data_IF_763904094785
#
_entry.id   IF_763904094785
#
_cell.length_a   1.000
_cell.length_b   1.000
_cell.length_c   1.000
_cell.angle_alpha   90.00
_cell.angle_beta   90.00
_cell.angle_gamma   90.00
#
_symmetry.space_group_name_H-M   'P 1'
#
loop_
_entity.id
_entity.type
_entity.pdbx_description
1 polymer ?
#
# COMPACT_ATOMS: atom_id res chain seq x y z
N UNK A 1 70.24 -29.58 -2.60
CA UNK A 1 68.84 -28.38 -2.50
C UNK A 1 68.15 -28.52 -3.55
N UNK A 2 67.41 -29.49 -3.93
CA UNK A 2 66.12 -29.62 -4.79
C UNK A 2 65.22 -28.37 -4.67
N UNK A 3 65.23 -27.40 -5.33
CA UNK A 3 64.72 -26.10 -5.52
C UNK A 3 63.04 -27.06 -5.96
N UNK A 4 62.31 -26.98 -5.14
CA UNK A 4 60.41 -27.13 -5.80
C UNK A 4 60.58 -26.01 -6.86
N UNK A 5 60.19 -26.42 -8.10
CA UNK A 5 59.61 -25.65 -8.96
C UNK A 5 57.58 -25.58 -8.88
N UNK A 6 57.02 -24.39 -8.58
CA UNK A 6 55.91 -23.92 -8.54
C UNK A 6 55.07 -24.78 -9.69
N UNK A 7 54.24 -25.39 -9.28
CA UNK A 7 53.29 -25.37 -10.62
C UNK A 7 52.62 -24.50 -11.32
N UNK A 8 53.17 -24.32 -12.27
CA UNK A 8 51.83 -22.58 -13.25
C UNK A 8 50.42 -22.33 -12.50
N UNK A 9 50.81 -21.27 -11.89
CA UNK A 9 49.46 -21.31 -11.49
C UNK A 9 48.49 -20.39 -12.51
N UNK A 10 47.08 -20.43 -12.75
CA UNK A 10 46.46 -20.22 -13.19
C UNK A 10 46.49 -18.82 -12.82
N UNK A 11 46.77 -17.59 -13.96
CA UNK A 11 46.71 -16.22 -13.73
C UNK A 11 45.45 -15.75 -14.35
N UNK A 12 45.23 -14.78 -13.47
CA UNK A 12 44.57 -14.01 -14.03
C UNK A 12 44.40 -13.34 -15.40
N UNK A 13 43.13 -13.58 -16.43
CA UNK A 13 43.24 -12.73 -17.61
C UNK A 13 43.35 -11.84 -17.38
N UNK A 14 42.62 -10.55 -16.76
CA UNK A 14 41.97 -9.68 -16.14
C UNK A 14 43.61 -8.81 -15.65
N UNK A 15 43.93 -9.45 -14.18
CA UNK A 15 44.74 -8.85 -13.45
C UNK A 15 46.28 -9.40 -13.41
N UNK A 16 46.23 -10.53 -14.18
CA UNK A 16 47.50 -11.40 -13.96
C UNK A 16 47.91 -11.94 -12.81
N UNK A 17 47.11 -11.39 -11.96
CA UNK A 17 47.07 -12.13 -10.29
C UNK A 17 47.30 -13.41 -9.85
N UNK A 18 48.14 -14.36 -9.29
CA UNK A 18 47.72 -16.08 -8.97
C UNK A 18 46.62 -16.33 -8.16
N UNK A 19 45.59 -16.80 -9.49
CA UNK A 19 43.61 -17.56 -9.04
C UNK A 19 44.24 -18.74 -8.10
N UNK A 20 43.71 -18.19 -6.76
CA UNK A 20 43.04 -19.04 -5.56
C UNK A 20 41.85 -19.82 -5.59
N UNK A 21 41.26 -19.60 -6.47
CA UNK A 21 39.33 -20.49 -6.74
C UNK A 21 39.04 -19.78 -8.14
N UNK A 22 38.05 -20.59 -8.04
CA UNK A 22 36.71 -19.57 -9.71
C UNK A 22 36.67 -18.17 -9.97
N UNK A 23 37.21 -17.41 -8.72
CA UNK A 23 36.94 -16.30 -9.05
C UNK A 23 38.41 -15.59 -8.76
N UNK A 24 38.75 -15.02 -8.92
CA UNK A 24 40.19 -13.74 -8.74
C UNK A 24 39.64 -12.88 -7.47
N UNK A 25 40.37 -12.97 -6.53
CA UNK A 25 40.43 -12.16 -5.45
C UNK A 25 41.15 -10.76 -5.05
N UNK A 26 41.93 -10.46 -6.22
CA UNK A 26 42.22 -9.23 -6.62
C UNK A 26 41.05 -8.20 -7.50
N UNK A 27 40.59 -8.35 -8.23
CA UNK A 27 39.63 -7.84 -9.27
C UNK A 27 38.22 -8.54 -9.39
N UNK A 28 38.17 -9.94 -8.99
CA UNK A 28 36.52 -10.43 -8.73
C UNK A 28 36.16 -11.36 -10.24
N UNK A 29 37.18 -11.37 -11.05
CA UNK A 29 37.05 -12.01 -12.55
C UNK A 29 37.05 -13.59 -12.06
N UNK A 30 35.65 -14.29 -12.72
CA UNK A 30 35.69 -15.16 -12.81
C UNK A 30 36.63 -16.33 -14.23
N UNK A 31 36.92 -17.15 -13.67
CA UNK A 31 37.82 -18.19 -14.34
C UNK A 31 36.92 -18.95 -15.95
N UNK A 32 35.85 -18.88 -15.62
CA UNK A 32 34.99 -19.12 -16.41
C UNK A 32 34.55 -18.35 -18.23
N UNK A 33 34.27 -18.95 -19.43
CA UNK A 33 34.56 -17.79 -20.58
C UNK A 33 33.05 -17.62 -20.66
N UNK A 34 33.20 -16.30 -21.06
CA UNK A 34 31.50 -16.05 -21.51
C UNK A 34 30.93 -16.55 -22.67
N UNK A 35 32.15 -16.75 -23.97
CA UNK A 35 31.45 -17.47 -24.82
C UNK A 35 30.78 -18.69 -24.96
N UNK A 36 29.52 -18.81 -24.74
CA UNK A 36 28.83 -20.13 -24.58
C UNK A 36 27.66 -19.89 -26.35
N UNK A 37 27.32 -21.06 -26.70
CA UNK A 37 25.96 -21.37 -27.68
C UNK A 37 25.37 -20.74 -27.08
N UNK A 38 24.30 -20.00 -28.01
CA UNK A 38 22.92 -19.44 -27.84
C UNK A 38 21.84 -20.21 -27.06
N UNK A 39 21.96 -21.26 -27.69
CA UNK A 39 20.95 -22.23 -26.43
C UNK A 39 21.60 -22.38 -24.88
N UNK A 40 23.24 -22.40 -24.70
CA UNK A 40 22.82 -22.44 -23.75
C UNK A 40 22.80 -21.05 -22.80
N UNK A 41 22.95 -19.51 -23.39
CA UNK A 41 22.83 -18.51 -22.75
C UNK A 41 20.87 -18.01 -22.98
N UNK A 42 20.28 -18.91 -23.36
CA UNK A 42 18.70 -19.11 -22.82
C UNK A 42 18.40 -20.00 -21.69
N UNK A 43 19.57 -20.95 -21.73
CA UNK A 43 19.11 -22.11 -20.27
C UNK A 43 19.98 -21.19 -19.32
N UNK A 44 21.13 -20.47 -19.78
CA UNK A 44 21.79 -19.68 -18.42
C UNK A 44 21.00 -18.30 -18.09
N UNK A 45 20.45 -17.85 -19.06
CA UNK A 45 19.17 -16.91 -18.78
C UNK A 45 17.78 -17.18 -17.84
N UNK A 46 17.54 -18.59 -18.38
CA UNK A 46 15.98 -19.31 -17.78
C UNK A 46 16.67 -19.70 -16.34
N UNK A 47 17.81 -19.93 -16.14
CA UNK A 47 19.04 -19.98 -14.73
C UNK A 47 18.87 -19.09 -14.49
N UNK A 48 19.39 -17.78 -14.93
CA UNK A 48 19.48 -16.43 -14.46
C UNK A 48 17.81 -15.94 -13.83
N UNK A 49 17.04 -15.88 -14.19
CA UNK A 49 15.48 -15.20 -14.44
C UNK A 49 14.71 -16.34 -13.64
N UNK A 50 15.19 -17.35 -12.86
CA UNK A 50 14.56 -18.56 -11.83
C UNK A 50 15.89 -18.53 -11.01
N UNK A 51 17.03 -17.98 -11.05
CA UNK A 51 17.96 -17.77 -9.97
C UNK A 51 17.45 -16.43 -9.08
N UNK A 52 16.26 -16.05 -9.14
CA UNK A 52 15.50 -15.01 -8.62
C UNK A 52 16.09 -14.56 -7.27
N UNK A 53 17.08 -14.05 -6.71
CA UNK A 53 17.96 -14.58 -5.66
C UNK A 53 17.54 -16.27 -5.35
N UNK A 54 18.25 -17.14 -5.23
CA UNK A 54 18.42 -18.36 -4.88
C UNK A 54 18.47 -18.29 -3.09
N UNK A 55 18.78 -17.06 -2.77
CA UNK A 55 18.52 -16.52 -0.99
C UNK A 55 17.46 -15.99 -0.49
N UNK A 56 16.06 -15.98 -1.85
CA UNK A 56 14.94 -16.27 -1.06
C UNK A 56 14.42 -17.51 -0.77
N UNK A 57 14.35 -18.39 -1.56
CA UNK A 57 14.00 -19.90 -1.43
C UNK A 57 14.68 -20.02 0.00
N UNK A 58 15.75 -19.88 0.47
CA UNK A 58 16.36 -19.78 1.79
C UNK A 58 16.21 -18.79 2.87
N UNK A 59 15.45 -17.79 2.57
CA UNK A 59 15.20 -16.80 3.41
C UNK A 59 13.70 -16.69 3.71
N UNK A 60 12.93 -17.52 3.25
CA UNK A 60 11.61 -17.51 2.82
C UNK A 60 10.82 -18.21 3.99
N UNK A 61 11.34 -19.47 3.97
CA UNK A 61 10.64 -20.77 5.09
C UNK A 61 11.29 -20.15 6.19
N UNK A 62 12.37 -19.67 6.88
CA UNK A 62 13.00 -19.76 8.57
C UNK A 62 12.64 -17.92 8.47
N UNK A 63 12.05 -17.27 7.68
CA UNK A 63 11.66 -15.72 7.93
C UNK A 63 10.07 -16.28 8.72
N UNK A 64 9.15 -17.24 8.26
CA UNK A 64 7.88 -17.46 8.34
C UNK A 64 7.80 -18.29 9.24
N UNK A 65 8.69 -19.52 9.34
CA UNK A 65 8.25 -20.51 10.39
C UNK A 65 9.89 -20.56 11.57
N UNK A 66 10.44 -19.75 11.54
CA UNK A 66 11.60 -20.36 13.03
C UNK A 66 11.88 -18.45 13.49
N UNK A 67 10.57 -17.92 14.58
CA UNK A 67 10.33 -16.94 15.01
C UNK A 67 12.62 -16.60 15.48
N UNK A 68 12.69 -15.16 15.17
CA UNK A 68 13.71 -14.61 15.59
C UNK A 68 15.25 -15.54 14.61
N UNK A 69 15.06 -16.33 14.17
CA UNK A 69 16.08 -17.29 13.85
C UNK A 69 17.15 -16.25 12.66
N UNK A 70 16.63 -16.07 11.43
CA UNK A 70 17.77 -14.80 10.75
C UNK A 70 18.19 -13.83 11.41
N UNK A 71 17.61 -12.98 12.03
CA UNK A 71 18.45 -12.80 13.01
C UNK A 71 19.40 -12.66 13.98
N UNK A 72 19.16 -13.67 14.26
CA UNK A 72 20.22 -14.49 15.21
C UNK A 72 21.45 -14.83 14.07
N UNK A 73 20.91 -15.67 13.07
CA UNK A 73 21.91 -15.97 11.83
C UNK A 73 22.44 -14.37 11.45
N UNK A 74 22.27 -13.39 11.63
CA UNK A 74 22.90 -12.22 10.94
C UNK A 74 23.51 -11.54 11.98
N UNK A 75 23.37 -11.53 13.12
CA UNK A 75 24.17 -11.17 14.20
C UNK A 75 25.62 -12.59 14.48
N UNK A 76 25.22 -13.41 14.15
CA UNK A 76 26.59 -14.76 14.15
C UNK A 76 27.41 -14.33 13.16
N UNK A 77 26.73 -13.29 11.95
CA UNK A 77 27.92 -12.85 11.02
C UNK A 77 27.50 -14.17 9.60
N UNK A 78 26.96 -14.96 9.59
CA UNK A 78 26.33 -15.56 8.28
C UNK A 78 25.77 -15.26 7.58
N UNK A 79 26.02 -13.71 6.74
CA UNK A 79 25.36 -12.56 6.45
C UNK A 79 25.46 -12.97 5.01
N UNK A 80 25.93 -14.27 3.74
CA UNK A 80 26.21 -14.25 2.38
C UNK A 80 24.91 -15.51 1.92
N UNK A 81 24.33 -16.33 2.84
CA UNK A 81 23.38 -17.57 2.58
C UNK A 81 21.85 -16.60 2.39
N UNK A 82 21.74 -16.05 3.15
CA UNK A 82 20.12 -14.94 3.35
C UNK A 82 19.77 -13.68 2.74
N UNK A 83 19.08 -13.13 2.44
CA UNK A 83 18.90 -11.93 1.87
C UNK A 83 19.26 -11.15 3.20
N UNK A 84 19.63 -9.75 2.67
CA UNK A 84 20.22 -8.25 3.67
C UNK A 84 18.41 -8.01 3.80
N UNK A 85 18.33 -8.02 5.58
CA UNK A 85 17.47 -7.30 6.38
C UNK A 85 16.61 -6.05 5.63
N UNK A 86 16.94 -5.05 5.04
CA UNK A 86 16.77 -3.97 4.56
C UNK A 86 16.45 -4.18 3.21
N UNK A 87 16.60 -4.80 2.26
CA UNK A 87 16.18 -5.92 0.85
C UNK A 87 15.02 -6.51 1.54
N UNK A 88 14.81 -7.17 1.99
CA UNK A 88 13.51 -8.43 2.32
C UNK A 88 12.96 -7.44 2.49
N UNK A 89 12.96 -6.49 3.49
CA UNK A 89 11.85 -5.50 4.45
C UNK A 89 11.17 -4.75 3.10
N UNK A 90 11.99 -4.16 2.08
CA UNK A 90 12.05 -3.61 1.16
C UNK A 90 10.90 -4.06 0.58
N UNK A 91 11.71 -5.02 -0.28
CA UNK A 91 10.60 -6.14 -0.87
C UNK A 91 9.14 -6.05 -1.21
N UNK A 92 9.31 -6.82 -0.09
CA UNK A 92 7.63 -7.22 0.79
C UNK A 92 6.95 -6.03 0.90
N UNK A 93 7.08 -5.07 1.48
CA UNK A 93 6.47 -3.28 1.77
C UNK A 93 6.18 -3.38 0.39
N UNK A 94 6.88 -2.99 -0.67
CA UNK A 94 6.33 -2.71 -1.82
C UNK A 94 5.32 -3.87 -2.53
N UNK A 95 5.66 -5.23 -3.04
CA UNK A 95 4.78 -6.18 -2.88
C UNK A 95 3.48 -6.00 -2.11
N UNK A 96 3.40 -6.04 -0.86
CA UNK A 96 2.21 -5.81 -0.11
C UNK A 96 1.40 -4.38 -0.47
N UNK A 97 2.05 -3.38 -0.42
CA UNK A 97 1.40 -2.31 -0.61
C UNK A 97 0.88 -2.48 -2.32
N UNK A 98 1.89 -2.78 -3.54
CA UNK A 98 0.99 -3.09 -4.50
C UNK A 98 0.07 -4.34 -4.68
N UNK A 99 0.37 -4.96 -4.29
CA UNK A 99 -1.33 -5.85 -4.35
C UNK A 99 -2.47 -5.92 -3.40
N UNK A 100 -1.79 -4.72 -2.27
CA UNK A 100 -2.92 -3.72 -1.16
C UNK A 100 -4.06 -2.53 -2.69
N UNK A 101 -2.87 -2.15 -3.69
CA UNK A 101 -3.49 -1.01 -4.16
C UNK A 101 -4.28 -1.51 -5.42
N UNK A 102 -4.19 -2.94 -5.39
CA UNK A 102 -4.58 -3.78 -6.53
C UNK A 102 -6.00 -4.00 -6.14
N UNK A 103 -6.18 -4.31 -5.03
CA UNK A 103 -7.09 -5.32 -3.81
C UNK A 103 -8.23 -4.21 -3.97
N UNK A 104 -7.98 -2.77 -3.43
CA UNK A 104 -8.12 -1.68 -3.50
C UNK A 104 -9.28 -1.17 -4.79
N UNK A 105 -8.48 -1.28 -5.85
CA UNK A 105 -8.75 -1.00 -7.14
C UNK A 105 -9.46 -1.82 -8.05
N UNK A 106 -9.67 -2.73 -7.40
CA UNK A 106 -10.76 -4.30 -7.94
C UNK A 106 -11.60 -4.06 -7.02
N UNK A 107 -11.68 -4.44 -5.99
CA UNK A 107 -13.20 -4.18 -4.90
C UNK A 107 -13.27 -2.97 -5.44
N UNK A 108 -14.81 -3.06 -6.15
CA UNK A 108 -16.29 -1.69 -5.85
C UNK A 108 -16.15 -1.39 -4.39
N UNK A 109 -15.28 -0.40 -3.92
CA UNK A 109 -15.55 0.35 -2.45
C UNK A 109 -17.14 1.21 -3.83
N UNK A 110 -17.43 0.93 -5.00
CA UNK A 110 -18.86 1.21 -5.66
C UNK A 110 -20.29 0.43 -5.65
N UNK A 111 -19.63 -0.77 -4.81
CA UNK A 111 -20.98 -1.74 -5.25
C UNK A 111 -21.30 -2.30 -3.31
N UNK A 112 -20.25 -1.82 -2.73
CA UNK A 112 -20.48 -2.69 -1.10
C UNK A 112 -21.35 -1.31 -0.37
N UNK A 113 -21.13 0.04 -0.47
CA UNK A 113 -21.56 0.95 0.33
C UNK A 113 -22.38 1.99 -0.56
N UNK A 114 -22.58 2.02 -1.75
CA UNK A 114 -22.92 2.55 -2.25
C UNK A 114 -24.01 1.48 -3.44
N UNK A 115 -24.92 1.18 -3.75
CA UNK A 115 -25.48 0.34 -4.51
C UNK A 115 -25.31 0.29 -6.10
N UNK A 116 -24.76 1.61 -6.70
CA UNK A 116 -24.44 2.47 -8.04
C UNK A 116 -23.27 2.94 -8.67
N UNK A 117 -23.24 1.96 -9.80
CA UNK A 117 -22.22 1.95 -10.64
C UNK A 117 -22.00 3.64 -10.46
N UNK A 118 -20.19 4.00 -10.31
CA UNK A 118 -19.47 4.90 -10.22
C UNK A 118 -19.98 5.78 -11.67
N UNK A 119 -20.59 6.90 -11.70
CA UNK A 119 -20.92 7.65 -12.70
C UNK A 119 -19.40 8.68 -13.62
N UNK A 120 -18.69 7.96 -13.30
CA UNK A 120 -17.38 8.38 -14.04
C UNK A 120 -17.12 7.88 -15.15
N UNK A 121 -17.70 6.55 -15.58
CA UNK A 121 -17.92 6.11 -17.14
C UNK A 121 -18.45 6.67 -18.00
N UNK A 122 -19.80 6.81 -17.37
CA UNK A 122 -21.10 8.13 -17.21
C UNK A 122 -20.71 9.58 -17.98
N UNK A 123 -19.91 10.03 -17.39
CA UNK A 123 -19.65 11.84 -17.41
C UNK A 123 -18.37 11.73 -18.66
N UNK A 124 -17.68 11.03 -18.70
CA UNK A 124 -16.59 10.78 -19.49
C UNK A 124 -17.05 11.09 -21.26
N UNK A 125 -18.43 9.89 -21.40
CA UNK A 125 -18.84 10.29 -22.58
C UNK A 125 -19.60 11.37 -22.81
N UNK A 126 -20.09 12.16 -21.62
CA UNK A 126 -20.88 13.04 -21.82
C UNK A 126 -19.94 14.44 -22.44
N UNK A 127 -18.43 13.91 -22.11
CA UNK A 127 -17.58 15.17 -22.21
C UNK A 127 -16.90 14.86 -23.02
N UNK A 128 -16.77 13.79 -24.01
CA UNK A 128 -16.67 13.40 -25.24
C UNK A 128 -17.14 13.93 -26.41
N UNK A 129 -18.42 14.33 -26.07
CA UNK A 129 -19.46 14.71 -27.14
C UNK A 129 -19.13 15.66 -27.94
N UNK A 130 -19.43 16.02 -29.31
CA UNK A 130 -18.63 17.17 -30.04
C UNK A 130 -20.21 17.94 -30.66
N UNK A 131 -21.19 17.29 -30.28
CA UNK A 131 -22.25 18.00 -30.65
C UNK A 131 -23.42 18.18 -29.45
N UNK A 132 -24.32 18.89 -29.54
CA UNK A 132 -25.40 19.45 -28.81
C UNK A 132 -26.31 18.10 -28.58
N UNK A 133 -26.61 17.70 -29.83
CA UNK A 133 -27.61 16.42 -29.85
C UNK A 133 -27.00 15.32 -29.74
N UNK A 134 -25.53 15.02 -29.94
CA UNK A 134 -24.93 14.25 -29.23
C UNK A 134 -25.29 13.80 -27.97
N UNK A 135 -24.85 15.16 -26.91
CA UNK A 135 -24.93 15.04 -25.78
C UNK A 135 -26.17 15.07 -24.87
N UNK A 136 -27.63 15.29 -25.59
CA UNK A 136 -28.72 15.19 -25.44
C UNK A 136 -29.09 13.58 -25.61
N UNK A 137 -28.53 13.05 -26.61
CA UNK A 137 -28.64 11.27 -26.93
C UNK A 137 -28.80 10.88 -25.66
N UNK A 138 -26.98 10.88 -25.38
CA UNK A 138 -26.39 10.33 -24.30
C UNK A 138 -27.07 10.66 -22.82
N UNK A 139 -27.33 11.50 -22.61
CA UNK A 139 -28.05 12.00 -21.40
C UNK A 139 -29.31 11.42 -21.11
N UNK A 140 -30.41 11.03 -22.56
CA UNK A 140 -31.40 10.35 -22.68
C UNK A 140 -31.36 8.98 -22.34
N UNK A 141 -29.98 8.33 -22.79
CA UNK A 141 -29.78 6.77 -22.58
C UNK A 141 -29.25 6.61 -21.53
N UNK A 142 -28.55 7.88 -20.73
CA UNK A 142 -28.43 7.41 -19.26
C UNK A 142 -29.56 7.65 -18.29
N UNK A 143 -30.30 8.53 -18.31
CA UNK A 143 -31.79 8.75 -17.58
C UNK A 143 -32.10 7.82 -17.73
N UNK A 144 -32.65 6.60 -18.92
CA UNK A 144 -33.48 5.67 -18.78
C UNK A 144 -33.33 4.58 -18.29
N UNK A 145 -31.77 4.15 -18.47
CA UNK A 145 -31.07 3.40 -17.19
C UNK A 145 -31.13 3.89 -15.91
N UNK A 146 -30.68 4.73 -15.65
CA UNK A 146 -31.09 5.31 -14.21
C UNK A 146 -32.55 5.12 -13.86
N UNK A 147 -33.53 5.34 -14.48
CA UNK A 147 -35.10 5.01 -14.11
C UNK A 147 -35.54 3.65 -14.44
N UNK A 148 -35.04 3.18 -15.13
CA UNK A 148 -35.55 1.71 -14.92
C UNK A 148 -34.48 0.78 -13.83
N UNK A 149 -33.45 1.19 -13.52
CA UNK A 149 -33.14 0.68 -12.41
C UNK A 149 -33.65 1.25 -10.64
N UNK A 150 -33.90 2.34 -11.06
CA UNK A 150 -34.67 3.17 -9.67
C UNK A 150 -36.44 2.18 -9.48
N UNK A 151 -36.88 1.84 -10.70
CA UNK A 151 -37.73 1.07 -11.01
C UNK A 151 -38.20 -0.73 -10.75
N UNK A 152 -37.18 -0.91 -10.08
CA UNK A 152 -36.75 -2.32 -9.77
C UNK A 152 -37.09 -2.76 -8.65
N UNK A 153 -38.59 -3.60 -8.09
CA UNK A 153 -39.16 -3.93 -6.70
C UNK A 153 -38.32 -4.15 -6.05
N UNK A 154 -36.76 -4.48 -6.02
CA UNK A 154 -36.33 -4.57 -4.61
C UNK A 154 -34.98 -3.98 -4.47
N UNK A 155 -35.11 -2.57 -4.57
CA UNK A 155 -34.31 -1.18 -4.48
C UNK A 155 -34.48 -1.23 -3.47
N UNK A 156 -33.54 -1.18 -2.32
CA UNK A 156 -33.77 -0.08 -1.05
C UNK A 156 -33.96 1.14 -1.22
N UNK A 157 -34.97 2.00 -0.06
CA UNK A 157 -34.79 2.97 -0.26
C UNK A 157 -33.73 4.41 -0.35
N UNK A 158 -32.55 4.02 0.52
CA UNK A 158 -31.68 4.65 0.16
C UNK A 158 -30.92 4.36 -0.98
N UNK A 159 -30.96 3.20 -1.79
CA UNK A 159 -30.35 3.31 -3.24
C UNK A 159 -30.84 3.73 -4.25
N UNK A 160 -32.83 3.80 -3.97
CA UNK A 160 -33.41 4.83 -4.88
C UNK A 160 -32.97 6.31 -4.58
N UNK A 161 -32.53 6.65 -3.39
CA UNK A 161 -32.14 8.16 -3.11
C UNK A 161 -30.98 8.33 -3.69
N UNK A 162 -29.40 7.51 -4.08
CA UNK A 162 -28.66 7.49 -4.55
C UNK A 162 -28.42 7.26 -5.99
N UNK A 163 -29.36 6.37 -6.44
CA UNK A 163 -30.28 7.07 -8.18
C UNK A 163 -30.29 8.20 -8.28
N UNK A 164 -31.60 8.65 -7.96
CA UNK A 164 -31.60 10.31 -7.93
C UNK A 164 -30.65 11.07 -7.35
N UNK A 165 -29.59 11.03 -7.49
CA UNK A 165 -28.31 11.81 -6.78
C UNK A 165 -27.26 11.60 -8.39
N UNK A 166 -27.47 10.17 -8.55
CA UNK A 166 -26.82 10.28 -9.92
C UNK A 166 -27.00 10.99 -11.29
N UNK A 167 -28.92 10.65 -11.05
CA UNK A 167 -29.63 11.84 -12.31
C UNK A 167 -29.26 13.05 -12.30
N UNK A 168 -29.12 13.93 -10.65
CA UNK A 168 -28.30 15.28 -11.35
C UNK A 168 -26.89 14.97 -11.33
N UNK A 169 -26.18 14.19 -10.92
CA UNK A 169 -24.69 14.30 -11.64
C UNK A 169 -25.17 14.35 -13.00
N UNK A 170 -25.29 13.62 -14.00
CA UNK A 170 -25.26 13.01 -14.96
C UNK A 170 -26.12 14.48 -16.13
N UNK A 171 -26.98 15.19 -15.24
CA UNK A 171 -27.75 16.58 -15.76
C UNK A 171 -26.67 17.71 -15.78
N UNK A 172 -26.48 17.79 -14.42
CA UNK A 172 -25.20 18.89 -14.46
C UNK A 172 -23.91 18.35 -15.30
N UNK A 173 -23.66 17.09 -15.36
CA UNK A 173 -22.61 17.43 -16.35
C UNK A 173 -23.04 17.62 -17.74
N UNK A 174 -24.03 16.80 -18.16
CA UNK A 174 -24.86 17.50 -19.81
C UNK A 174 -25.09 18.79 -19.54
N UNK A 175 -25.29 19.50 -18.79
CA UNK A 175 -25.70 20.76 -18.73
C UNK A 175 -24.48 21.68 -18.75
N UNK A 176 -23.22 21.27 -18.30
CA UNK A 176 -21.79 21.72 -18.28
C UNK A 176 -21.12 21.58 -19.59
N UNK A 177 -21.25 20.83 -20.31
CA UNK A 177 -21.20 20.28 -21.76
C UNK A 177 -21.85 21.38 -23.14
N UNK A 178 -23.25 21.20 -22.57
CA UNK A 178 -24.44 22.31 -23.53
C UNK A 178 -23.47 23.73 -23.60
N UNK A 179 -23.25 24.35 -22.28
CA UNK A 179 -22.91 25.10 -21.68
C UNK A 179 -21.68 25.64 -22.96
N UNK A 180 -20.44 24.93 -22.82
CA UNK A 180 -19.51 25.07 -23.55
C UNK A 180 -19.76 24.97 -24.76
N UNK A 181 -20.81 24.09 -26.03
CA UNK A 181 -21.41 24.00 -27.26
C UNK A 181 -22.59 25.55 -26.95
N UNK A 182 -22.45 26.27 -26.16
CA UNK A 182 -23.48 27.38 -26.06
C UNK A 182 -25.04 26.90 -26.84
N UNK A 183 -25.19 25.82 -26.30
CA UNK A 183 -26.61 24.90 -26.36
C UNK A 183 -27.53 25.44 -25.40
N UNK A 184 -29.00 25.20 -25.40
CA UNK A 184 -29.60 25.47 -24.46
C UNK A 184 -29.91 24.84 -23.22
N UNK A 185 -29.56 24.73 -22.14
CA UNK A 185 -29.66 23.55 -20.64
C UNK A 185 -30.90 23.07 -20.53
N UNK A 186 -30.83 21.67 -20.48
CA UNK A 186 -31.72 20.52 -20.14
C UNK A 186 -32.62 21.10 -18.69
N UNK A 187 -34.15 21.08 -18.76
CA UNK A 187 -34.76 21.80 -17.75
C UNK A 187 -34.33 20.83 -16.81
N UNK A 188 -35.14 21.15 -15.51
CA UNK A 188 -35.45 20.15 -14.61
C UNK A 188 -36.89 19.57 -14.70
N UNK A 189 -36.42 18.15 -14.63
CA UNK A 189 -37.75 17.31 -14.84
C UNK A 189 -38.49 17.25 -13.34
N UNK A 190 -40.12 17.26 -13.19
CA UNK A 190 -40.95 17.82 -12.45
C UNK A 190 -41.10 17.13 -10.89
N UNK A 191 -39.65 15.71 -10.49
CA UNK A 191 -39.97 15.74 -9.84
C UNK A 191 -38.73 15.99 -9.16
N UNK A 192 -37.83 16.92 -9.35
CA UNK A 192 -36.62 17.69 -8.76
C UNK A 192 -37.21 18.48 -7.31
N UNK A 193 -38.33 17.75 -6.58
CA UNK A 193 -38.59 18.56 -5.02
C UNK A 193 -37.28 17.63 -4.61
N UNK A 194 -36.08 17.97 -4.44
CA UNK A 194 -35.03 17.83 -3.25
C UNK A 194 -35.90 18.73 -2.23
N UNK A 195 -36.30 18.38 -1.08
CA UNK A 195 -36.11 18.38 0.37
C UNK A 195 -35.25 18.73 0.69
N UNK A 196 -33.83 19.16 0.08
CA UNK A 196 -32.45 19.61 0.59
C UNK A 196 -32.58 21.75 0.43
N UNK A 197 -33.22 21.94 0.65
CA UNK A 197 -32.26 23.71 0.66
C UNK A 197 -31.17 23.50 1.06
N UNK A 198 -30.23 24.37 -0.07
CA UNK A 198 -28.96 24.47 0.09
C UNK A 198 -28.62 25.56 1.35
N UNK A 199 -28.23 24.32 2.25
CA UNK A 199 -27.93 24.76 3.27
C UNK A 199 -26.80 26.24 3.16
N UNK A 200 -27.32 27.39 3.30
CA UNK A 200 -26.64 28.71 3.58
C UNK A 200 -25.30 28.25 3.96
N UNK A 201 -23.97 27.91 3.87
CA UNK A 201 -22.72 27.92 3.86
C UNK A 201 -23.03 29.49 5.10
N UNK A 202 -22.39 28.45 5.71
CA UNK A 202 -21.99 29.65 7.56
C UNK A 202 -20.99 30.12 6.96
N UNK A 203 -20.60 31.32 6.92
CA UNK A 203 -20.19 32.29 6.18
C UNK A 203 -18.89 32.47 7.35
N UNK A 204 -19.37 32.02 8.96
CA UNK A 204 -18.44 31.80 9.78
C UNK A 204 -17.69 30.29 10.12
N UNK A 205 -17.86 29.44 9.31
CA UNK A 205 -17.21 28.09 9.35
C UNK A 205 -15.64 28.20 9.02
N UNK A 206 -15.29 27.68 9.99
CA UNK A 206 -13.63 27.53 9.57
C UNK A 206 -13.04 27.38 8.27
N UNK A 207 -14.18 26.16 7.50
CA UNK A 207 -14.20 25.76 6.21
C UNK A 207 -13.80 26.46 5.03
N UNK A 208 -14.62 27.77 4.90
CA UNK A 208 -14.96 29.09 4.53
C UNK A 208 -14.26 30.26 4.58
N UNK A 209 -13.33 30.37 5.76
CA UNK A 209 -12.09 31.17 5.87
C UNK A 209 -10.62 31.15 5.09
N UNK A 210 -10.69 31.99 4.65
CA UNK A 210 -9.08 32.26 3.67
C UNK A 210 -8.28 31.94 4.49
N UNK A 211 -7.06 30.51 4.08
CA UNK A 211 -5.94 30.34 5.21
C UNK A 211 -5.06 31.10 4.80
N UNK A 212 -4.49 32.02 5.85
CA UNK A 212 -3.23 32.29 6.14
C UNK A 212 -2.67 31.54 6.99
N UNK A 213 -1.58 31.11 6.77
CA UNK A 213 -0.57 30.38 7.55
C UNK A 213 0.82 31.11 7.74
N UNK A 214 0.82 32.36 9.14
CA UNK A 214 2.17 33.00 8.57
C UNK A 214 3.34 32.35 10.19
N UNK A 215 4.31 31.60 9.72
CA UNK A 215 5.15 30.82 11.16
C UNK A 215 6.25 31.75 10.77
N UNK A 216 7.05 32.38 11.68
CA UNK A 216 8.32 33.33 11.94
C UNK A 216 9.37 32.34 12.05
N UNK A 217 9.58 30.99 12.29
CA UNK A 217 11.01 30.02 11.99
C UNK A 217 10.65 29.36 10.98
N UNK A 218 9.86 29.17 10.40
CA UNK A 218 9.46 28.37 9.06
C UNK A 218 9.88 28.99 7.68
N UNK A 219 10.85 28.58 7.29
CA UNK A 219 11.08 28.68 5.38
C UNK A 219 10.19 29.00 4.50
N UNK A 220 9.92 30.22 3.98
CA UNK A 220 8.95 30.79 3.25
C UNK A 220 7.96 29.40 1.98
N UNK A 221 8.79 28.88 1.68
CA UNK A 221 8.61 27.60 0.81
C UNK A 221 8.03 26.33 1.92
N UNK A 222 7.83 26.33 2.84
CA UNK A 222 7.33 25.33 3.64
C UNK A 222 5.79 25.91 4.28
N UNK A 223 5.95 27.36 4.32
CA UNK A 223 4.59 27.75 4.97
C UNK A 223 3.93 27.96 4.07
N UNK A 224 3.88 28.09 2.80
CA UNK A 224 3.56 28.11 1.45
C UNK A 224 2.92 26.73 0.94
N UNK A 225 3.58 25.79 1.09
CA UNK A 225 3.08 24.28 1.29
C UNK A 225 2.25 23.99 2.19
N UNK A 226 2.36 23.95 3.40
CA UNK A 226 1.38 24.24 4.50
C UNK A 226 -0.09 24.70 4.62
N UNK A 227 0.19 25.84 3.66
CA UNK A 227 -1.02 26.98 3.53
C UNK A 227 -2.41 26.13 2.46
N UNK A 228 -1.42 26.37 1.44
CA UNK A 228 -1.91 25.17 0.67
C UNK A 228 -2.06 23.83 0.79
N UNK A 229 -1.69 22.72 2.00
CA UNK A 229 -2.12 21.66 1.69
C UNK A 229 -3.28 21.81 2.88
N UNK A 230 -3.99 23.11 3.55
CA UNK A 230 -4.85 23.45 4.59
C UNK A 230 -5.74 23.61 3.84
N UNK A 231 -5.57 24.45 2.77
CA UNK A 231 -6.66 24.80 1.85
C UNK A 231 -7.79 23.61 0.93
N UNK A 232 -6.42 22.95 0.62
CA UNK A 232 -6.95 21.59 -0.04
C UNK A 232 -7.99 20.81 0.80
N UNK A 233 -7.29 20.55 2.18
CA UNK A 233 -7.76 19.43 3.04
C UNK A 233 -9.06 20.10 3.58
N UNK A 234 -9.46 21.53 3.48
CA UNK A 234 -10.26 22.59 3.55
C UNK A 234 -11.41 21.72 3.30
N UNK A 235 -11.00 22.02 1.42
CA UNK A 235 -11.89 22.02 0.32
C UNK A 235 -12.57 20.75 0.11
N UNK A 236 -11.92 19.53 0.37
CA UNK A 236 -11.86 18.18 0.37
C UNK A 236 -12.92 17.55 1.19
N UNK A 237 -12.53 18.14 2.53
CA UNK A 237 -13.61 17.89 3.77
C UNK A 237 -14.69 18.43 3.96
N UNK A 238 -14.81 19.94 3.38
CA UNK A 238 -15.99 20.62 3.19
C UNK A 238 -17.27 20.05 2.18
N UNK A 239 -16.37 19.53 1.15
CA UNK A 239 -17.00 18.37 -0.27
C UNK A 239 -17.62 17.54 0.42
N UNK A 240 -17.08 16.74 1.31
CA UNK A 240 -17.25 15.59 2.11
C UNK A 240 -18.40 15.63 3.21
N UNK A 241 -18.55 16.89 3.98
CA UNK A 241 -19.84 17.75 4.61
C UNK A 241 -20.52 18.06 4.24
N UNK A 242 -20.48 18.15 3.38
CA UNK A 242 -22.10 18.96 2.68
C UNK A 242 -22.57 17.93 1.73
N UNK A 243 -22.19 16.74 1.43
CA UNK A 243 -23.38 15.64 1.30
C UNK A 243 -23.66 15.56 -0.47
N UNK A 244 -22.80 16.59 -1.27
CA UNK A 244 -23.05 16.64 -2.59
C UNK A 244 -22.57 15.85 -3.59
N UNK A 245 -22.43 15.90 -4.82
CA UNK A 245 -22.10 14.81 -5.71
C UNK A 245 -20.72 14.81 -6.03
N UNK A 246 -19.82 15.40 -5.08
CA UNK A 246 -18.63 15.23 -5.17
C UNK A 246 -17.67 14.36 -4.02
N UNK A 247 -18.49 14.09 -2.93
CA UNK A 247 -18.38 13.31 -1.65
C UNK A 247 -17.59 11.93 -1.99
N UNK A 248 -17.84 10.95 -3.18
CA UNK A 248 -17.80 10.34 -3.78
C UNK A 248 -16.00 9.96 -4.41
N UNK A 249 -15.76 11.38 -5.35
CA UNK A 249 -14.98 11.54 -5.78
C UNK A 249 -13.88 12.26 -4.49
N UNK A 250 -14.10 13.28 -3.64
CA UNK A 250 -13.48 13.41 -2.63
C UNK A 250 -12.80 12.02 -2.14
N UNK A 251 -13.28 11.39 -1.64
CA UNK A 251 -13.30 10.08 -0.54
C UNK A 251 -12.17 9.63 -1.45
N UNK A 252 -12.65 9.25 -2.91
CA UNK A 252 -11.63 8.62 -3.91
C UNK A 252 -10.26 9.06 -3.56
N UNK A 253 -10.40 10.38 -3.71
CA UNK A 253 -8.95 11.55 -3.83
C UNK A 253 -8.39 11.27 -2.44
N UNK A 254 -8.89 11.29 -1.49
CA UNK A 254 -8.63 10.92 0.31
C UNK A 254 -8.24 9.51 0.16
N UNK A 255 -8.50 8.76 0.02
CA UNK A 255 -8.13 7.08 -0.45
C UNK A 255 -6.99 7.05 -0.79
N UNK A 256 -6.93 7.19 -2.70
CA UNK A 256 -5.63 7.63 -3.40
C UNK A 256 -4.22 8.15 -2.45
N UNK A 257 -4.65 9.04 -1.86
CA UNK A 257 -3.66 9.86 -1.30
C UNK A 257 -2.63 9.18 -0.11
N UNK A 258 -4.02 8.99 0.74
CA UNK A 258 -3.65 7.77 2.10
C UNK A 258 -2.86 6.81 1.70
N UNK A 259 -3.11 5.85 0.38
CA UNK A 259 -2.41 4.62 0.49
C UNK A 259 -0.94 4.93 -0.37
N UNK A 260 -0.89 6.35 -0.93
CA UNK A 260 0.59 7.10 -1.40
C UNK A 260 1.38 7.24 -0.60
N UNK A 261 1.14 7.59 0.34
CA UNK A 261 1.75 7.97 2.00
C UNK A 261 2.29 6.66 2.66
N UNK A 262 1.38 5.82 3.19
CA UNK A 262 1.44 4.43 3.47
C UNK A 262 2.63 3.82 3.87
N UNK A 263 3.79 3.84 2.45
CA UNK A 263 4.82 2.87 2.71
C UNK A 263 6.08 3.84 3.10
N UNK A 264 5.66 5.25 3.03
CA UNK A 264 7.10 6.29 3.66
C UNK A 264 6.53 6.23 4.73
N UNK A 265 5.33 6.11 5.53
CA UNK A 265 5.19 6.41 6.87
C UNK A 265 5.71 5.02 7.37
N UNK A 266 5.42 3.77 7.17
CA UNK A 266 5.96 2.74 7.64
C UNK A 266 7.08 2.35 7.39
N UNK A 267 8.13 2.97 6.44
CA UNK A 267 9.35 3.06 6.38
C UNK A 267 10.08 4.25 7.40
N UNK A 268 9.35 5.10 7.86
CA UNK A 268 9.82 6.12 9.11
C UNK A 268 9.66 5.80 10.54
N UNK A 269 8.50 4.78 10.43
CA UNK A 269 8.35 3.95 11.54
C UNK A 269 9.34 2.70 12.08
N UNK A 270 10.34 2.45 10.96
CA UNK A 270 11.43 1.38 11.77
C UNK A 270 12.49 2.24 12.46
N UNK A 271 13.25 3.35 11.89
CA UNK A 271 14.37 4.09 13.22
C UNK A 271 12.95 4.15 14.39
N UNK A 272 11.78 4.73 14.47
CA UNK A 272 11.26 4.72 15.75
C UNK A 272 11.12 3.32 16.29
N UNK A 273 10.47 2.30 15.74
CA UNK A 273 10.06 1.54 16.78
C UNK A 273 11.79 0.82 17.39
N UNK A 274 12.90 0.70 16.46
CA UNK A 274 13.67 0.19 16.68
C UNK A 274 14.39 1.67 17.93
N UNK A 275 13.99 2.75 18.30
CA UNK A 275 14.53 3.40 19.04
C UNK A 275 14.00 2.92 20.40
N UNK A 276 12.44 2.76 19.92
CA UNK A 276 11.84 2.11 21.22
C UNK A 276 12.44 0.69 21.89
N UNK A 277 12.26 0.01 20.94
CA UNK A 277 13.11 -1.49 21.47
C UNK A 277 14.64 -0.75 22.49
N UNK A 278 15.16 0.13 21.38
CA UNK A 278 16.50 0.77 22.88
C UNK A 278 15.99 1.18 23.87
N UNK A 279 15.29 2.01 24.08
CA UNK A 279 14.85 2.77 25.15
C UNK A 279 14.41 1.32 26.19
N UNK A 280 13.21 0.43 26.01
CA UNK A 280 12.81 -0.78 26.40
C UNK A 280 14.09 -1.55 26.93
N UNK A 281 15.63 -2.27 26.05
CA UNK A 281 16.27 -3.01 26.15
C UNK A 281 17.57 -2.01 26.82
N UNK A 282 17.88 -0.68 27.46
CA UNK A 282 18.78 0.10 27.68
C UNK A 282 19.70 -0.94 28.45
N UNK A 283 19.55 -1.48 29.31
CA UNK A 283 20.56 -2.60 29.85
C UNK A 283 21.25 -3.90 29.29
N UNK A 284 20.60 -4.04 28.72
CA UNK A 284 21.43 -4.89 27.80
C UNK A 284 22.15 -4.86 27.22
N UNK A 285 23.30 -3.75 27.21
CA UNK A 285 23.97 -3.18 26.04
C UNK A 285 24.41 -3.56 24.87
N UNK A 286 23.18 -3.63 24.27
CA UNK A 286 23.37 -3.76 22.50
C UNK A 286 23.33 -3.10 21.74
N UNK A 287 24.14 -3.18 20.50
CA UNK A 287 24.35 -1.91 19.85
C UNK A 287 22.90 -1.64 19.25
N UNK A 288 22.51 -0.11 19.04
CA UNK A 288 21.51 0.26 18.06
C UNK A 288 21.21 -0.30 16.77
N UNK A 289 21.95 -0.58 16.39
CA UNK A 289 21.75 -1.36 14.41
C UNK A 289 21.17 -3.00 14.50
N UNK A 290 21.46 -3.66 16.08
CA UNK A 290 20.70 -4.78 16.45
C UNK A 290 19.58 -4.34 16.55
N UNK A 291 18.86 -3.74 17.12
CA UNK A 291 17.51 -3.24 17.36
C UNK A 291 17.27 -2.75 15.75
N UNK A 292 17.66 -2.41 15.03
CA UNK A 292 17.39 -1.39 13.70
C UNK A 292 16.94 -3.29 13.27
N UNK A 293 17.83 -4.05 13.18
CA UNK A 293 18.00 -5.19 12.65
C UNK A 293 16.70 -5.94 13.27
N UNK A 294 16.66 -6.06 14.10
CA UNK A 294 15.22 -6.96 14.69
C UNK A 294 13.97 -5.53 13.87
N UNK A 295 13.84 -4.80 14.06
CA UNK A 295 12.86 -3.90 13.25
C UNK A 295 12.43 -4.12 11.61
N UNK A 296 13.52 -4.44 11.17
CA UNK A 296 13.62 -4.94 9.72
C UNK A 296 12.99 -6.09 9.60
N UNK A 297 13.61 -7.22 10.36
CA UNK A 297 13.04 -8.55 10.08
C UNK A 297 11.32 -8.89 10.94
N UNK A 298 10.78 -7.87 11.85
CA UNK A 298 9.42 -8.00 12.19
C UNK A 298 9.25 -7.34 11.58
N UNK A 299 8.96 -6.20 10.38
CA UNK A 299 8.57 -5.68 9.43
C UNK A 299 8.17 -6.62 8.27
N UNK A 300 9.76 -7.23 8.01
CA UNK A 300 9.37 -8.44 6.60
C UNK A 300 8.82 -9.45 6.80
N UNK A 301 8.53 -9.72 7.89
CA UNK A 301 7.41 -11.10 8.45
C UNK A 301 6.26 -10.46 8.80
N UNK A 302 5.95 -9.24 8.98
CA UNK A 302 4.58 -8.94 9.16
C UNK A 302 4.36 -7.91 7.40
N UNK A 303 4.89 -8.00 6.75
CA UNK A 303 4.73 -7.44 5.09
C UNK A 303 4.06 -8.62 4.15
N UNK A 304 5.03 -9.91 4.57
CA UNK A 304 4.44 -11.07 3.91
C UNK A 304 3.56 -11.30 4.32
N UNK A 305 3.10 -11.47 5.88
CA UNK A 305 2.41 -12.19 6.48
C UNK A 305 0.60 -11.53 6.36
N UNK A 306 0.59 -10.23 5.72
CA UNK A 306 -0.04 -9.36 5.12
C UNK A 306 -0.29 -9.35 3.86
N UNK A 307 0.76 -10.02 2.96
CA UNK A 307 0.63 -10.37 1.39
C UNK A 307 -0.29 -11.49 1.18
N UNK A 308 0.42 -12.59 2.10
CA UNK A 308 -0.34 -14.11 2.20
C UNK A 308 -1.88 -13.88 2.51
N UNK A 309 -1.77 -12.77 3.68
CA UNK A 309 -3.25 -12.91 4.15
C UNK A 309 -4.46 -12.39 3.00
N UNK A 310 -3.64 -11.61 1.86
CA UNK A 310 -4.82 -11.01 1.06
C UNK A 310 -4.48 -12.37 -0.19
N UNK A 311 -3.46 -12.47 -0.27
CA UNK A 311 -3.61 -13.19 -1.16
C UNK A 311 -4.43 -14.90 -1.24
N UNK A 312 -4.58 -15.12 -0.03
CA UNK A 312 -5.99 -16.35 0.30
C UNK A 312 -7.04 -15.65 0.88
N UNK A 313 -7.28 -14.52 0.39
CA UNK A 313 -8.42 -13.78 0.40
C UNK A 313 -9.08 -13.73 -0.77
N UNK A 314 -8.01 -13.36 -1.36
CA UNK A 314 -8.76 -13.48 -2.89
C UNK A 314 -9.19 -14.77 -3.45
N UNK A 315 -7.68 -15.86 -3.14
CA UNK A 315 -8.19 -17.65 -3.72
C UNK A 315 -9.68 -17.89 -2.54
N UNK A 316 -9.95 -17.48 -1.32
CA UNK A 316 -11.19 -17.89 -0.89
C UNK A 316 -12.05 -17.39 -2.05
N UNK A 317 -12.17 -15.91 -1.98
CA UNK A 317 -13.49 -15.45 -3.14
C UNK A 317 -13.38 -15.95 -4.30
N UNK A 318 -12.44 -16.42 -4.75
CA UNK A 318 -12.29 -17.50 -6.26
C UNK A 318 -12.83 -18.80 -5.94
N UNK A 319 -12.68 -19.53 -4.81
CA UNK A 319 -12.90 -20.59 -4.58
C UNK A 319 -13.92 -20.99 -4.06
N UNK A 320 -14.74 -20.34 -3.39
CA UNK A 320 -15.78 -20.58 -1.74
C UNK A 320 -16.85 -20.81 -2.91
N UNK A 321 -17.12 -20.07 -4.11
CA UNK A 321 -18.46 -20.36 -5.25
C UNK A 321 -18.87 -21.53 -5.52
N UNK A 322 -17.27 -21.91 -5.84
CA UNK A 322 -17.37 -23.42 -6.36
C UNK A 322 -17.20 -24.55 -5.35
N UNK A 323 -16.57 -24.78 -3.75
CA UNK A 323 -16.12 -25.46 -2.89
C UNK A 323 -16.36 -24.71 -1.66
N UNK A 324 -17.38 -24.57 -1.30
CA UNK A 324 -17.54 -24.36 0.21
C UNK A 324 -16.53 -24.69 1.20
N UNK A 325 -16.08 -25.77 1.08
CA UNK A 325 -15.18 -26.88 2.38
C UNK A 325 -14.02 -25.65 2.17
N UNK A 326 -13.23 -25.46 0.89
CA UNK A 326 -12.08 -25.41 0.51
C UNK A 326 -12.34 -23.35 0.96
N UNK A 327 -13.68 -22.91 1.00
CA UNK A 327 -13.46 -21.68 1.14
C UNK A 327 -13.44 -21.10 2.81
N UNK A 328 -14.14 -22.44 3.74
CA UNK A 328 -13.59 -22.61 4.92
C UNK A 328 -12.30 -23.16 5.52
N UNK A 329 -11.81 -23.95 4.62
CA UNK A 329 -10.34 -24.31 5.27
C UNK A 329 -9.46 -23.03 4.65
N UNK A 330 -8.94 -21.97 4.34
CA UNK A 330 -9.01 -21.12 3.59
C UNK A 330 -8.80 -19.90 4.96
N UNK A 331 -10.36 -19.82 4.93
CA UNK A 331 -10.52 -18.99 6.43
C UNK A 331 -9.85 -19.17 7.80
N UNK A 332 -9.86 -20.86 7.84
CA UNK A 332 -9.26 -20.91 9.13
C UNK A 332 -7.93 -20.47 9.24
N UNK A 333 -7.13 -20.91 7.55
CA UNK A 333 -5.80 -20.64 7.59
C UNK A 333 -5.36 -19.03 7.74
N UNK A 334 -6.30 -18.09 7.47
CA UNK A 334 -6.07 -16.62 7.51
C UNK A 334 -6.40 -16.52 9.17
N UNK A 335 -7.40 -16.89 9.77
CA UNK A 335 -7.72 -16.85 11.34
C UNK A 335 -6.13 -17.27 12.08
N UNK A 336 -5.53 -18.68 12.01
CA UNK A 336 -4.46 -18.83 12.13
C UNK A 336 -3.28 -17.84 12.02
N UNK A 337 -3.15 -17.70 10.68
CA UNK A 337 -2.03 -16.59 10.62
C UNK A 337 -2.27 -15.36 11.46
N UNK A 338 -3.23 -14.89 11.63
CA UNK A 338 -3.76 -13.18 12.36
C UNK A 338 -3.14 -13.74 14.04
N UNK A 339 -3.13 -14.88 14.41
CA UNK A 339 -2.65 -15.40 15.63
C UNK A 339 -1.73 -15.84 15.63
N UNK A 340 -0.90 -16.07 14.42
CA UNK A 340 0.47 -16.50 14.65
C UNK A 340 1.52 -15.08 14.17
N UNK A 341 0.77 -14.26 13.71
CA UNK A 341 1.42 -12.55 13.75
C UNK A 341 2.32 -12.15 14.83
N UNK A 342 1.34 -11.54 16.44
CA UNK A 342 1.57 -11.40 17.42
C UNK A 342 2.46 -12.83 18.13
N UNK A 343 2.07 -13.87 18.18
CA UNK A 343 2.90 -14.84 18.69
C UNK A 343 4.41 -15.01 18.17
N UNK A 344 4.25 -15.07 16.57
CA UNK A 344 5.67 -15.06 16.17
C UNK A 344 6.67 -13.68 16.71
N UNK A 345 5.86 -12.51 16.57
CA UNK A 345 6.45 -11.51 17.68
C UNK A 345 7.19 -11.83 18.81
N UNK A 346 6.32 -12.20 19.54
CA UNK A 346 6.50 -12.32 21.08
C UNK A 346 7.76 -13.40 21.09
N UNK A 347 7.42 -14.55 20.74
CA UNK A 347 8.96 -15.67 20.48
C UNK A 347 10.16 -15.09 19.89
N UNK A 348 9.73 -14.46 18.64
CA UNK A 348 11.05 -13.74 18.52
C UNK A 348 11.91 -12.64 19.43
N UNK A 349 10.84 -11.59 20.14
CA UNK A 349 11.66 -10.87 21.02
C UNK A 349 12.43 -11.79 22.07
N UNK A 350 11.64 -13.02 22.32
CA UNK A 350 11.80 -14.04 23.98
C UNK A 350 13.61 -14.28 23.28
N UNK A 351 13.65 -14.88 21.79
CA UNK A 351 14.88 -15.82 21.29
C UNK A 351 16.38 -14.67 21.24
N UNK A 352 15.91 -13.00 20.55
CA UNK A 352 17.20 -12.41 20.18
C UNK A 352 17.25 -11.57 21.94
N UNK A 353 16.52 -11.87 22.59
CA UNK A 353 17.21 -11.15 24.09
C UNK A 353 17.34 -11.93 25.27
N UNK A 354 16.69 -12.79 24.94
CA UNK A 354 17.05 -14.25 25.76
C UNK A 354 16.63 -13.70 27.00
N UNK A 355 15.52 -13.37 27.28
CA UNK A 355 14.97 -12.67 28.22
C UNK A 355 14.16 -13.88 28.92
N UNK A 356 13.66 -13.98 30.38
CA UNK A 356 12.32 -14.99 31.14
C UNK A 356 11.44 -14.50 30.24
N UNK A 357 10.31 -15.46 30.50
CA UNK A 357 8.40 -15.41 30.48
C UNK A 357 8.00 -13.94 30.77
N UNK A 358 7.89 -13.82 32.19
CA UNK A 358 7.37 -12.26 32.53
C UNK A 358 7.53 -11.36 31.99
N UNK A 359 9.21 -11.01 31.97
CA UNK A 359 9.50 -9.59 31.87
C UNK A 359 9.14 -9.41 30.03
N UNK A 360 9.88 -10.68 29.53
CA UNK A 360 9.13 -10.61 27.67
C UNK A 360 7.71 -10.37 27.72
N UNK A 361 6.88 -10.78 28.08
CA UNK A 361 5.81 -10.72 28.14
C UNK A 361 5.20 -9.13 28.11
N UNK A 362 5.45 -8.76 29.56
CA UNK A 362 5.62 -7.69 30.21
C UNK A 362 6.02 -6.16 28.90
N UNK A 363 7.16 -6.67 28.78
CA UNK A 363 7.94 -5.40 27.34
C UNK A 363 6.91 -6.05 26.23
N UNK A 364 6.54 -7.27 26.41
CA UNK A 364 6.16 -7.08 24.55
C UNK A 364 4.69 -6.40 24.33
N UNK A 365 3.95 -6.22 25.84
CA UNK A 365 2.71 -5.39 25.70
C UNK A 365 3.05 -3.97 25.85
N UNK A 366 4.05 -3.60 26.88
CA UNK A 366 4.24 -2.58 26.84
C UNK A 366 4.92 -1.61 25.59
N UNK A 367 5.39 -2.63 24.88
CA UNK A 367 6.33 -1.88 23.75
C UNK A 367 5.50 -2.23 22.41
N UNK A 368 4.66 -2.89 22.78
CA UNK A 368 3.16 -3.17 21.65
C UNK A 368 2.33 -1.87 21.43
N UNK A 369 2.05 -1.90 22.72
CA UNK A 369 1.21 -0.70 23.33
C UNK A 369 1.63 0.75 22.86
N UNK A 370 2.73 1.24 23.12
CA UNK A 370 3.59 2.59 22.96
C UNK A 370 3.38 2.16 20.58
N UNK A 371 4.16 1.50 20.26
CA UNK A 371 3.82 1.41 19.17
C UNK A 371 2.51 1.30 18.42
N UNK A 372 1.45 1.18 19.12
CA UNK A 372 0.30 0.78 18.56
C UNK A 372 -0.42 1.90 18.54
N UNK A 373 -0.05 2.98 19.43
CA UNK A 373 -0.65 4.75 19.64
C UNK A 373 0.42 5.50 18.07
N UNK A 374 1.62 4.89 18.27
CA UNK A 374 2.19 5.19 17.77
C UNK A 374 1.97 5.48 15.79
N UNK A 375 1.39 3.52 15.85
CA UNK A 375 0.92 3.47 14.34
C UNK A 375 -0.56 4.38 14.34
N UNK A 376 -1.25 4.51 15.23
CA UNK A 376 -2.48 4.99 15.07
C UNK A 376 -1.53 6.73 14.51
N UNK A 377 -1.47 7.33 15.51
CA UNK A 377 -0.57 8.48 15.01
C UNK A 377 -0.04 8.88 13.58
N UNK A 378 0.59 8.16 13.30
CA UNK A 378 1.29 7.85 12.27
C UNK A 378 0.06 7.81 10.92
N UNK A 379 -0.65 7.08 11.25
CA UNK A 379 -1.82 6.60 10.22
C UNK A 379 -2.80 7.81 10.26
N UNK A 380 -3.35 8.46 11.42
CA UNK A 380 -3.68 10.01 11.39
C UNK A 380 -3.20 11.44 10.64
N UNK A 381 -1.61 11.20 10.65
CA UNK A 381 -1.01 11.77 9.75
C UNK A 381 -1.33 11.59 8.06
N UNK A 382 -1.45 10.30 8.01
CA UNK A 382 -1.55 9.76 6.82
C UNK A 382 -2.53 9.96 5.98
N UNK A 383 -3.69 9.98 6.78
CA UNK A 383 -5.11 10.68 6.62
C UNK A 383 -5.10 12.03 6.32
N UNK A 384 -4.77 12.55 7.28
CA UNK A 384 -4.87 13.97 7.12
C UNK A 384 -3.64 14.73 5.77
N UNK A 385 -2.83 14.23 5.26
CA UNK A 385 -1.62 14.17 4.58
C UNK A 385 -2.67 13.99 3.32
N UNK A 386 -3.32 12.82 3.18
CA UNK A 386 -3.91 12.00 2.19
C UNK A 386 -5.24 13.48 1.16
N UNK A 387 -6.10 13.45 2.85
CA UNK A 387 -6.89 14.60 2.62
C UNK A 387 -6.89 15.93 2.28
N UNK A 388 -4.86 16.16 2.20
CA UNK A 388 -4.61 17.40 1.67
C UNK A 388 -4.50 17.17 0.38
N UNK A 389 -4.12 16.28 -0.31
CA UNK A 389 -4.26 15.23 -2.06
C UNK A 389 -5.04 16.23 -2.77
#
# INVERSE_FOLDING_TARGET
MNQLTPSPGLLCANCGEALQGEFCHACGQSIRSVIKPVSHMLEDAGDLFFHMDERIVHTLPPLYTKPGFLTLEYFSGRRVRYIAPFRLMFVFCLLAFFFMHLAISDTHLDEGLYGAKPAKDDVAALHAADTADEVRKIYQGQMEELDAAKAEPNVPDAAKAAIGLSQQVVRDAANRRLAELKAEPIAPGTNAETGLAPRKADEDSWFSRPTTVDIAWLPDVMTRRLALGIAHFKANIAQVMDGGPGKSEAIRRIIEGFFSVLPQTLLVMIPVFALILKLFYVFKRRLYMEHVIVALHSHAFLFISLLGLMLLGFAKHAIEPHVALAGKAIGLVQAAMWVWMPVYLLIMQKRVYRQGWPMTLLKYWLIGSVYFWLLLFALSVAALIGAAH
#
